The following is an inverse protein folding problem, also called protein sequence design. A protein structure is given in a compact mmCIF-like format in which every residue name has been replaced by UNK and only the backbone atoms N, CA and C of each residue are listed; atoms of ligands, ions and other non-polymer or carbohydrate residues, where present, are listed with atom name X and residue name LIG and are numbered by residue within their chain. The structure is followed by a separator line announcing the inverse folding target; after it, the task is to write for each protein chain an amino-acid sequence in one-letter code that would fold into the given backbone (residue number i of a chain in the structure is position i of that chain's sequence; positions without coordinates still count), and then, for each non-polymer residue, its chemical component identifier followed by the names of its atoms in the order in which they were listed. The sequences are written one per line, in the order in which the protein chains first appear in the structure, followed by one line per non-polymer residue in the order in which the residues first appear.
data_IF_132240438908
#
_entry.id   IF_132240438908
#
_cell.length_a   1.000
_cell.length_b   1.000
_cell.length_c   1.000
_cell.angle_alpha   90.00
_cell.angle_beta   90.00
_cell.angle_gamma   90.00
#
_symmetry.space_group_name_H-M   'P 1'
#
loop_
_entity.id
_entity.type
_entity.pdbx_description
1 polymer ?
#
# COMPACT_ATOMS: atom_id res chain seq x y z
N UNK A 1 -16.07 48.77 34.20
CA UNK A 1 -16.64 47.82 33.17
C UNK A 1 -15.39 47.34 32.28
N UNK A 2 -15.74 45.87 32.02
CA UNK A 2 -14.48 44.91 31.89
C UNK A 2 -13.77 44.97 30.68
N UNK A 3 -12.61 45.48 30.34
CA UNK A 3 -11.99 44.83 29.48
C UNK A 3 -12.04 43.23 29.05
N UNK A 4 -12.53 42.99 28.14
CA UNK A 4 -12.27 41.48 27.61
C UNK A 4 -11.10 41.74 27.10
N UNK A 5 -9.57 41.17 27.80
CA UNK A 5 -8.69 40.42 27.07
C UNK A 5 -9.37 39.00 26.39
N UNK A 6 -9.55 39.37 25.02
CA UNK A 6 -9.64 38.42 24.22
C UNK A 6 -8.48 37.70 23.94
N UNK A 7 -8.01 37.14 24.49
CA UNK A 7 -6.40 35.85 24.74
C UNK A 7 -6.93 35.14 22.87
N UNK A 8 -6.60 35.49 21.82
CA UNK A 8 -6.41 34.67 20.82
C UNK A 8 -5.43 33.89 20.98
N UNK A 9 -5.82 32.65 21.69
CA UNK A 9 -4.60 31.53 21.31
C UNK A 9 -4.35 31.43 19.94
N UNK A 10 -3.15 31.51 19.76
CA UNK A 10 -2.67 31.17 18.63
C UNK A 10 -2.83 29.89 18.27
N UNK A 11 -3.37 29.60 17.30
CA UNK A 11 -4.11 28.01 16.95
C UNK A 11 -2.48 27.39 16.01
N UNK A 12 -1.65 26.95 17.57
CA UNK A 12 -0.18 26.49 17.32
C UNK A 12 -0.21 25.18 16.09
N UNK A 13 -1.15 24.64 15.90
CA UNK A 13 -1.47 23.01 15.60
C UNK A 13 -1.20 23.42 13.43
N UNK A 14 -0.27 22.75 13.35
CA UNK A 14 0.33 22.19 11.86
C UNK A 14 -1.26 22.45 10.76
N UNK A 15 -1.15 22.91 10.20
CA UNK A 15 -2.06 22.25 9.12
C UNK A 15 -1.72 21.31 8.11
N UNK A 16 -2.02 20.54 7.73
CA UNK A 16 -2.01 19.53 7.32
C UNK A 16 -1.63 19.71 5.67
N UNK A 17 -2.12 21.01 5.15
CA UNK A 17 -1.57 21.46 3.82
C UNK A 17 -0.67 22.45 3.82
N UNK A 18 0.47 22.62 4.84
CA UNK A 18 1.59 23.06 5.25
C UNK A 18 2.54 22.50 5.38
N UNK A 19 2.43 21.23 5.48
CA UNK A 19 3.78 19.85 5.28
C UNK A 19 4.39 19.47 4.20
N UNK A 20 5.46 19.94 3.97
CA UNK A 20 6.29 19.34 2.89
C UNK A 20 6.87 18.49 2.97
N UNK A 21 6.88 17.76 1.97
CA UNK A 21 7.69 16.06 2.23
C UNK A 21 8.71 16.13 0.59
N UNK A 22 9.58 15.97 1.16
CA UNK A 22 10.74 16.17 -0.19
C UNK A 22 10.31 15.05 -1.25
N UNK A 23 9.89 15.17 -2.57
CA UNK A 23 9.28 14.45 -3.68
C UNK A 23 10.43 13.07 -3.64
N UNK A 24 11.84 13.91 -3.52
CA UNK A 24 12.66 12.44 -3.96
C UNK A 24 13.11 11.66 -3.20
N UNK A 25 12.14 11.49 -1.74
CA UNK A 25 12.14 10.49 -0.37
C UNK A 25 10.66 10.08 -0.56
N UNK A 26 9.60 11.00 -0.48
CA UNK A 26 8.42 9.87 -1.00
C UNK A 26 7.29 11.09 -1.37
N UNK A 27 6.14 10.37 -1.47
CA UNK A 27 4.91 11.28 -2.45
C UNK A 27 3.58 11.07 -0.83
N UNK A 28 3.41 12.15 -1.09
CA UNK A 28 1.89 12.78 -0.17
C UNK A 28 0.65 11.64 -1.10
N UNK A 29 0.27 10.41 -0.49
CA UNK A 29 -0.90 10.10 -1.07
C UNK A 29 -2.26 10.33 -0.92
N UNK A 30 -2.21 11.56 0.17
CA UNK A 30 -3.96 11.36 0.88
C UNK A 30 -3.16 12.64 1.62
N UNK A 31 -4.31 13.68 2.00
CA UNK A 31 -4.34 14.68 3.22
C UNK A 31 -5.47 14.88 3.30
N UNK A 32 -6.07 14.73 5.11
CA UNK A 32 -7.34 14.71 5.48
C UNK A 32 -7.10 16.20 6.65
N UNK A 33 -8.03 16.86 6.15
CA UNK A 33 -8.65 17.87 7.53
C UNK A 33 -9.71 17.29 8.76
N UNK A 34 -8.76 17.18 9.89
CA UNK A 34 -10.04 17.01 10.78
C UNK A 34 -10.22 17.69 11.68
N UNK A 35 -11.13 17.48 13.11
CA UNK A 35 -11.74 18.62 13.98
C UNK A 35 -11.12 18.40 15.37
N UNK A 36 -10.60 17.67 15.64
CA UNK A 36 -9.45 17.72 17.02
C UNK A 36 -8.60 18.14 17.37
N UNK A 37 -7.92 18.68 16.62
CA UNK A 37 -6.56 20.02 16.65
C UNK A 37 -5.20 19.14 16.37
N UNK A 38 -5.69 17.48 16.55
CA UNK A 38 -3.77 16.65 16.50
C UNK A 38 -3.89 16.64 14.70
N UNK A 39 -2.38 16.56 14.24
CA UNK A 39 -2.07 16.38 13.08
C UNK A 39 -1.49 14.55 13.09
N UNK A 40 -1.44 13.71 12.30
CA UNK A 40 -0.98 12.60 11.94
C UNK A 40 -0.01 12.33 10.94
N UNK A 41 1.34 12.22 10.68
CA UNK A 41 2.05 11.93 9.28
C UNK A 41 1.93 10.24 9.45
N UNK A 42 0.81 9.65 8.42
CA UNK A 42 1.29 8.13 8.55
C UNK A 42 2.10 7.98 7.28
N UNK A 43 3.53 7.13 7.79
CA UNK A 43 4.27 6.65 6.70
C UNK A 43 4.11 5.32 6.60
N UNK A 44 4.18 5.27 5.25
CA UNK A 44 3.66 3.81 4.92
C UNK A 44 4.96 3.02 5.38
N UNK A 45 4.88 1.86 5.72
CA UNK A 45 6.51 0.69 5.79
C UNK A 45 6.75 0.20 4.84
N UNK A 46 7.52 0.23 4.16
CA UNK A 46 8.31 -0.64 3.12
C UNK A 46 9.26 -2.00 3.48
N UNK A 47 8.91 -2.14 4.76
CA UNK A 47 9.80 -3.24 5.73
C UNK A 47 11.06 -3.25 5.38
N UNK A 48 11.55 -4.48 4.97
CA UNK A 48 12.53 -4.87 4.85
C UNK A 48 13.51 -4.27 3.09
N UNK A 49 12.63 -3.70 2.56
CA UNK A 49 12.86 -2.99 1.50
C UNK A 49 14.27 -1.66 2.07
N UNK A 50 15.30 -2.08 1.21
CA UNK A 50 16.41 -0.96 1.82
C UNK A 50 15.86 0.72 1.08
N UNK A 51 16.03 0.78 -0.02
CA UNK A 51 15.51 2.36 -0.33
C UNK A 51 14.17 3.05 0.43
N UNK A 52 13.43 1.83 0.36
CA UNK A 52 12.14 2.64 1.26
C UNK A 52 12.42 2.64 2.99
N UNK A 53 13.17 1.95 3.69
CA UNK A 53 13.71 1.97 5.00
C UNK A 53 14.54 3.33 5.33
N UNK A 54 15.79 3.71 4.13
CA UNK A 54 16.58 4.70 3.84
C UNK A 54 15.35 5.91 3.58
N UNK A 55 14.69 6.10 2.48
CA UNK A 55 13.37 6.88 2.31
C UNK A 55 12.94 7.46 3.40
N UNK A 56 12.35 6.37 4.30
CA UNK A 56 11.54 6.53 5.74
C UNK A 56 12.22 7.36 6.27
N UNK A 57 13.74 7.47 6.33
CA UNK A 57 14.79 7.80 7.28
C UNK A 57 14.55 9.16 7.05
N UNK A 58 15.03 9.86 5.98
CA UNK A 58 14.70 10.83 5.28
C UNK A 58 13.67 11.80 5.31
N UNK A 59 12.52 11.00 4.97
CA UNK A 59 11.09 12.17 5.73
C UNK A 59 11.38 12.07 7.13
N UNK A 60 11.52 11.26 7.87
CA UNK A 60 11.65 11.87 9.07
C UNK A 60 12.79 12.41 9.50
N UNK A 61 13.61 13.02 9.28
CA UNK A 61 14.76 13.83 9.34
C UNK A 61 13.94 14.99 9.08
N UNK A 62 13.60 15.21 7.95
CA UNK A 62 12.43 16.67 7.42
C UNK A 62 11.47 17.18 8.18
N UNK A 63 10.79 16.02 8.85
CA UNK A 63 9.70 16.54 9.59
C UNK A 63 10.44 16.53 11.03
N UNK A 64 11.38 16.11 11.45
CA UNK A 64 11.64 16.87 12.96
C UNK A 64 12.74 18.15 12.71
N UNK A 65 13.40 17.99 11.50
CA UNK A 65 14.25 19.50 11.26
C UNK A 65 13.38 20.87 11.23
N UNK A 66 12.27 20.44 10.40
CA UNK A 66 11.19 21.44 9.36
C UNK A 66 9.40 21.50 10.69
N UNK A 67 9.41 20.75 11.15
CA UNK A 67 8.62 20.56 11.52
C UNK A 67 8.40 20.21 13.51
N UNK A 68 9.53 20.26 13.84
CA UNK A 68 9.30 19.65 15.32
C UNK A 68 9.05 18.38 16.31
N UNK A 69 8.97 17.36 14.77
CA UNK A 69 8.84 16.31 14.98
C UNK A 69 9.23 15.25 16.07
N UNK A 70 8.47 15.11 17.49
CA UNK A 70 9.30 14.72 18.44
C UNK A 70 8.52 13.14 19.16
N UNK A 71 7.25 12.63 18.25
CA UNK A 71 6.99 11.32 18.53
C UNK A 71 6.56 10.82 17.09
N UNK A 72 7.52 9.43 17.26
CA UNK A 72 7.57 8.78 16.53
C UNK A 72 6.52 7.19 16.58
N UNK A 73 5.38 6.97 16.27
CA UNK A 73 4.80 5.78 16.94
C UNK A 73 4.71 4.56 15.49
N UNK A 74 5.41 3.57 15.91
CA UNK A 74 6.01 2.22 14.82
C UNK A 74 4.76 0.86 14.89
N UNK A 75 4.54 0.46 13.87
CA UNK A 75 3.87 -1.00 14.27
C UNK A 75 5.17 -2.06 14.41
N UNK A 76 5.67 -1.78 15.74
CA UNK A 76 6.80 -2.67 16.69
C UNK A 76 6.23 -2.63 17.90
N UNK A 77 7.14 -3.33 19.09
CA UNK A 77 6.83 -3.80 19.97
C UNK A 77 6.83 -2.23 20.98
N UNK A 78 6.08 -2.38 22.16
CA UNK A 78 5.90 -1.71 23.05
C UNK A 78 7.37 -2.01 23.70
N UNK A 79 8.52 -1.09 23.09
CA UNK A 79 9.42 -0.45 24.09
C UNK A 79 9.95 0.31 23.80
N UNK A 80 10.38 1.21 24.74
CA UNK A 80 11.40 2.55 24.04
C UNK A 80 12.39 1.69 23.49
N UNK A 81 12.42 1.72 21.85
CA UNK A 81 13.58 1.23 21.28
C UNK A 81 14.25 2.66 21.19
N UNK A 82 15.30 2.80 22.05
CA UNK A 82 15.90 3.84 22.38
C UNK A 82 17.54 3.07 22.36
N UNK A 83 17.90 3.51 20.83
CA UNK A 83 19.12 3.32 20.83
C UNK A 83 20.90 4.33 21.21
N UNK A 84 19.86 5.60 21.86
CA UNK A 84 20.54 6.27 22.28
C UNK A 84 21.31 5.71 23.74
N UNK A 85 21.45 4.74 23.74
CA UNK A 85 22.86 4.17 25.01
C UNK A 85 24.02 3.80 24.22
N UNK A 86 23.59 3.90 22.96
CA UNK A 86 24.73 2.90 22.22
C UNK A 86 25.58 4.66 21.59
N UNK A 87 24.87 5.82 21.71
CA UNK A 87 25.59 6.75 21.49
C UNK A 87 26.80 7.38 22.01
N UNK A 88 27.12 7.24 23.57
CA UNK A 88 27.88 7.38 24.16
C UNK A 88 29.62 6.79 23.27
N UNK A 89 29.31 5.45 22.81
CA UNK A 89 30.34 4.10 22.86
C UNK A 89 30.95 4.23 21.32
N UNK A 90 30.00 4.87 20.36
CA UNK A 90 30.25 5.12 19.40
C UNK A 90 30.21 6.49 18.66
N UNK A 91 31.08 7.40 17.56
CA UNK A 91 31.20 8.17 16.81
C UNK A 91 30.07 8.04 15.50
N UNK A 92 29.42 9.25 15.84
CA UNK A 92 28.17 9.64 14.66
C UNK A 92 28.74 8.31 13.15
N UNK A 93 29.68 8.74 12.65
CA UNK A 93 29.84 8.23 11.47
C UNK A 93 30.15 6.70 11.75
N UNK A 94 30.42 5.91 13.10
CA UNK A 94 30.37 4.93 12.91
C UNK A 94 29.09 4.52 13.50
N UNK A 95 28.21 5.38 14.09
CA UNK A 95 26.62 4.91 14.34
C UNK A 95 26.35 4.46 13.37
N UNK A 96 26.15 5.38 11.61
CA UNK A 96 25.57 5.67 10.65
C UNK A 96 26.10 4.33 9.72
N UNK A 97 27.43 3.76 10.01
CA UNK A 97 28.05 2.94 9.34
C UNK A 97 27.20 1.27 9.85
N UNK A 98 27.35 1.05 11.40
CA UNK A 98 26.33 0.27 12.08
C UNK A 98 25.27 0.18 10.91
N UNK A 99 24.72 1.27 11.49
CA UNK A 99 22.83 1.28 11.32
C UNK A 99 22.57 1.24 9.58
N UNK A 100 23.50 1.41 8.91
CA UNK A 100 23.02 1.37 7.35
C UNK A 100 23.56 -0.14 6.91
N UNK A 101 24.12 -0.84 7.41
CA UNK A 101 23.88 -2.55 7.56
C UNK A 101 23.33 -3.28 8.26
N UNK A 102 22.78 -2.68 9.40
CA UNK A 102 21.76 -3.33 10.09
C UNK A 102 20.71 -3.05 9.16
N UNK A 103 20.26 -2.32 8.65
CA UNK A 103 18.88 -1.95 7.73
C UNK A 103 19.46 -2.99 6.19
N UNK A 104 20.19 -2.97 5.58
CA UNK A 104 20.71 -3.06 4.14
C UNK A 104 19.91 -5.06 4.94
N UNK A 105 20.35 -5.80 6.17
CA UNK A 105 20.06 -6.96 6.90
C UNK A 105 18.69 -6.89 7.72
N UNK A 106 18.32 -6.37 7.37
CA UNK A 106 16.40 -6.19 8.26
C UNK A 106 16.29 -5.72 9.48
N UNK A 107 17.32 -5.79 9.80
CA UNK A 107 17.55 -6.09 11.92
C UNK A 107 16.56 -4.87 12.19
N UNK A 108 17.03 -3.50 11.61
CA UNK A 108 16.62 -2.51 11.94
C UNK A 108 15.05 -1.43 10.93
N UNK A 109 14.49 -0.59 11.07
CA UNK A 109 13.63 -0.11 10.32
C UNK A 109 14.57 1.29 9.96
N UNK A 110 13.59 1.95 9.27
CA UNK A 110 14.08 3.54 8.66
C UNK A 110 14.39 4.61 10.34
N UNK A 111 13.05 4.46 11.10
CA UNK A 111 12.95 5.08 12.11
C UNK A 111 14.20 4.82 13.34
N UNK A 112 14.07 3.29 13.13
CA UNK A 112 15.70 2.86 13.92
C UNK A 112 17.09 3.37 13.49
N UNK A 113 17.31 3.36 12.31
CA UNK A 113 18.27 4.20 11.06
C UNK A 113 18.40 5.49 11.95
N UNK A 114 17.17 6.40 12.14
CA UNK A 114 17.37 7.70 12.90
C UNK A 114 17.56 7.81 14.10
N UNK A 115 17.07 6.78 15.11
CA UNK A 115 17.25 7.13 16.32
C UNK A 115 18.82 6.40 16.49
N UNK A 116 19.18 5.15 15.93
CA UNK A 116 20.79 5.27 16.61
C UNK A 116 21.72 6.15 15.79
N UNK A 117 21.64 6.79 14.46
CA UNK A 117 22.49 7.49 13.85
C UNK A 117 22.70 8.59 13.98
N UNK A 118 21.36 9.72 14.40
CA UNK A 118 21.50 11.19 14.66
C UNK A 118 21.10 11.27 15.93
N UNK A 119 21.18 12.32 16.19
CA UNK A 119 21.18 13.11 17.63
C UNK A 119 19.67 13.82 17.66
N UNK A 120 18.45 13.39 16.68
CA UNK A 120 17.48 13.72 16.88
C UNK A 120 16.63 13.83 18.31
N UNK A 121 16.21 14.93 19.32
CA UNK A 121 15.16 14.49 20.22
C UNK A 121 14.22 14.39 20.02
N UNK A 122 13.98 13.11 19.78
CA UNK A 122 12.81 12.20 19.69
C UNK A 122 12.17 10.71 20.25
N UNK A 123 11.18 10.21 20.63
CA UNK A 123 10.88 9.02 20.93
C UNK A 123 10.75 8.35 19.55
N UNK A 124 10.64 6.82 19.86
CA UNK A 124 10.41 5.75 18.78
C UNK A 124 9.59 5.21 19.96
N UNK A 125 7.88 5.17 19.75
CA UNK A 125 6.89 3.91 20.73
C UNK A 125 6.54 3.20 19.91
N UNK A 126 6.66 1.86 20.14
CA UNK A 126 6.13 1.13 19.01
C UNK A 126 4.80 0.46 19.66
N UNK A 127 3.95 0.96 19.03
CA UNK A 127 2.59 0.07 19.29
C UNK A 127 1.59 -0.83 19.11
N UNK A 128 2.56 -1.93 18.71
CA UNK A 128 2.24 -3.24 18.60
C UNK A 128 1.49 -4.29 19.98
N UNK A 129 0.08 -4.78 19.49
CA UNK A 129 -0.16 -5.91 21.18
C UNK A 129 1.05 -7.12 20.81
N UNK A 130 2.02 -7.16 21.92
CA UNK A 130 2.43 -8.78 21.92
C UNK A 130 1.92 -10.18 21.33
N UNK A 131 0.32 -9.79 22.23
CA UNK A 131 -0.60 -11.69 22.13
C UNK A 131 -1.12 -11.38 20.49
N UNK A 132 -1.58 -10.29 19.58
CA UNK A 132 -2.09 -10.12 18.71
C UNK A 132 -0.95 -10.45 17.79
N UNK A 133 0.19 -10.07 17.83
CA UNK A 133 1.52 -10.30 16.91
C UNK A 133 1.60 -11.65 17.00
N UNK A 134 2.19 -12.26 18.23
CA UNK A 134 2.45 -13.90 18.53
C UNK A 134 1.62 -14.66 17.50
N UNK A 135 0.25 -14.07 17.63
CA UNK A 135 -0.98 -14.67 17.11
C UNK A 135 -0.53 -15.06 15.75
N UNK A 136 -0.50 -13.52 15.19
CA UNK A 136 -0.42 -13.16 13.67
C UNK A 136 0.88 -13.79 13.20
N UNK A 137 2.07 -14.09 13.88
CA UNK A 137 3.15 -14.58 13.43
C UNK A 137 3.25 -15.83 13.32
N UNK A 138 2.59 -16.81 14.17
CA UNK A 138 2.37 -18.01 14.26
C UNK A 138 1.60 -18.38 13.15
N UNK A 139 0.16 -18.01 12.86
CA UNK A 139 -0.56 -17.79 11.32
C UNK A 139 0.34 -17.97 10.55
N UNK A 140 1.38 -17.50 10.61
CA UNK A 140 2.03 -16.97 9.14
C UNK A 140 2.65 -18.79 8.78
N UNK A 141 3.52 -18.95 10.55
CA UNK A 141 4.34 -20.25 10.35
C UNK A 141 3.92 -21.15 10.13
N UNK A 142 2.33 -21.32 10.67
CA UNK A 142 1.53 -22.34 10.24
C UNK A 142 1.09 -22.34 8.60
N UNK A 143 0.64 -21.18 8.11
CA UNK A 143 0.80 -20.58 6.63
C UNK A 143 1.68 -21.67 6.00
N UNK A 144 3.15 -21.22 6.18
CA UNK A 144 4.24 -21.54 5.26
C UNK A 144 5.12 -23.27 5.28
N UNK A 145 4.20 -23.94 6.32
CA UNK A 145 4.04 -25.05 6.07
C UNK A 145 3.48 -25.82 4.66
N UNK A 146 2.33 -24.74 4.13
CA UNK A 146 1.44 -24.87 3.07
C UNK A 146 1.98 -24.73 1.93
N UNK A 147 2.65 -23.08 1.72
CA UNK A 147 2.97 -22.23 0.88
C UNK A 147 3.19 -22.95 -0.31
N UNK A 148 4.45 -23.87 -0.43
CA UNK A 148 4.73 -24.32 -1.84
C UNK A 148 4.19 -25.38 -2.15
N UNK A 149 3.19 -26.37 -1.71
CA UNK A 149 2.40 -27.18 -2.23
C UNK A 149 0.68 -26.14 -2.40
N UNK A 150 0.50 -25.30 -1.76
CA UNK A 150 -0.44 -24.43 -2.49
C UNK A 150 -0.30 -23.81 -3.37
N UNK A 151 1.05 -22.97 -3.22
CA UNK A 151 1.41 -22.17 -4.62
C UNK A 151 1.33 -23.01 -6.04
N UNK A 152 2.02 -24.69 -5.91
CA UNK A 152 2.37 -24.95 -6.98
C UNK A 152 1.17 -25.34 -7.57
N UNK A 153 -0.08 -25.80 -6.79
CA UNK A 153 -1.22 -26.03 -7.58
C UNK A 153 -1.98 -24.79 -7.92
N UNK A 154 -2.27 -23.75 -7.35
CA UNK A 154 -2.52 -22.07 -7.88
C UNK A 154 -1.89 -22.02 -9.08
N UNK A 155 -0.35 -22.46 -9.48
CA UNK A 155 0.56 -21.98 -10.60
C UNK A 155 -0.13 -23.02 -11.69
N UNK A 156 -0.43 -24.29 -11.13
CA UNK A 156 -1.02 -25.08 -12.23
C UNK A 156 -2.26 -24.61 -13.10
N UNK A 157 -2.97 -23.98 -11.97
CA UNK A 157 -4.27 -23.55 -12.24
C UNK A 157 -4.55 -22.27 -13.33
N UNK A 158 -3.54 -21.56 -12.67
CA UNK A 158 -3.19 -20.29 -13.97
C UNK A 158 -3.10 -20.79 -15.17
N UNK A 159 -1.62 -21.84 -15.53
CA UNK A 159 -1.74 -22.10 -16.52
C UNK A 159 -2.30 -22.78 -17.11
N UNK A 160 -3.65 -23.96 -16.29
CA UNK A 160 -4.85 -24.09 -17.13
C UNK A 160 -5.93 -23.56 -18.09
N UNK A 161 -5.92 -22.28 -16.70
CA UNK A 161 -6.94 -21.14 -17.20
C UNK A 161 -6.24 -20.07 -18.03
N UNK A 162 -5.11 -19.53 -18.61
CA UNK A 162 -4.29 -19.16 -19.60
C UNK A 162 -4.25 -19.97 -20.77
N UNK A 163 -4.43 -21.33 -21.07
CA UNK A 163 -4.06 -22.00 -21.78
C UNK A 163 -5.90 -21.71 -22.26
N UNK A 164 -6.68 -21.91 -22.03
CA UNK A 164 -8.56 -21.96 -22.25
C UNK A 164 -8.84 -20.51 -22.90
N UNK A 165 -8.40 -19.84 -22.30
CA UNK A 165 -8.36 -18.11 -22.52
C UNK A 165 -8.56 -18.25 -23.78
N UNK A 166 -7.51 -18.27 -24.64
CA UNK A 166 -7.69 -18.08 -26.53
C UNK A 166 -8.78 -18.74 -27.19
N UNK A 167 -9.50 -19.16 -26.58
CA UNK A 167 -10.75 -20.21 -27.25
C UNK A 167 -12.20 -19.51 -26.57
N UNK A 168 -11.95 -18.99 -25.10
CA UNK A 168 -13.25 -18.43 -24.57
C UNK A 168 -13.50 -17.31 -24.89
N UNK A 169 -12.19 -16.34 -24.95
CA UNK A 169 -12.50 -15.04 -24.90
C UNK A 169 -12.36 -14.54 -26.40
N UNK A 170 -13.11 -13.30 -26.70
CA UNK A 170 -13.04 -12.32 -27.44
C UNK A 170 -11.71 -11.97 -28.04
N UNK A 171 -11.29 -10.92 -28.87
CA UNK A 171 -10.36 -10.31 -29.06
C UNK A 171 -9.87 -8.90 -28.66
N UNK A 172 -11.09 -8.57 -27.92
CA UNK A 172 -11.33 -7.18 -26.89
C UNK A 172 -10.89 -7.53 -25.26
N UNK A 173 -11.59 -8.95 -24.81
CA UNK A 173 -10.85 -9.66 -23.79
C UNK A 173 -9.32 -10.03 -23.94
N UNK A 174 -8.92 -10.51 -25.08
CA UNK A 174 -8.07 -11.45 -24.44
C UNK A 174 -6.49 -10.11 -24.59
N UNK A 175 -7.29 -9.17 -25.39
CA UNK A 175 -6.26 -7.90 -25.21
C UNK A 175 -6.51 -7.02 -23.67
N UNK A 176 -7.38 -7.01 -23.52
CA UNK A 176 -7.20 -6.43 -22.12
C UNK A 176 -6.62 -7.80 -20.85
N UNK A 177 -6.53 -8.87 -21.50
CA UNK A 177 -5.72 -9.66 -20.18
C UNK A 177 -4.17 -9.25 -20.61
N UNK A 178 -3.90 -9.18 -21.81
CA UNK A 178 -3.05 -8.90 -22.46
C UNK A 178 -2.22 -7.53 -21.76
N UNK A 179 -3.05 -6.34 -21.58
CA UNK A 179 -2.52 -5.45 -21.18
C UNK A 179 -2.74 -5.38 -19.82
N UNK A 180 -3.66 -6.05 -19.13
CA UNK A 180 -3.12 -6.73 -17.51
C UNK A 180 -2.13 -7.05 -17.09
N UNK A 181 -1.32 -7.60 -17.72
CA UNK A 181 -0.37 -8.75 -17.62
C UNK A 181 1.09 -7.86 -17.97
N UNK A 182 0.91 -7.25 -19.09
CA UNK A 182 2.15 -5.96 -19.31
C UNK A 182 2.08 -5.16 -18.30
N UNK A 183 0.84 -4.75 -17.33
CA UNK A 183 0.83 -3.54 -16.49
C UNK A 183 1.54 -4.49 -14.74
N UNK A 184 0.95 -5.54 -14.89
CA UNK A 184 1.70 -6.24 -13.89
C UNK A 184 2.86 -6.73 -13.49
N UNK A 185 3.29 -7.13 -15.04
CA UNK A 185 5.01 -7.47 -15.18
C UNK A 185 5.79 -5.94 -15.65
N UNK A 186 6.10 -4.98 -15.00
CA UNK A 186 6.12 -3.89 -15.79
C UNK A 186 6.65 -3.25 -17.19
N UNK A 187 5.58 -4.05 -18.09
CA UNK A 187 6.49 -3.82 -19.06
C UNK A 187 5.61 -2.49 -20.14
N UNK A 188 4.40 -2.67 -19.69
CA UNK A 188 3.61 -0.98 -19.12
C UNK A 188 3.97 -0.25 -17.98
N UNK A 189 3.65 0.99 -18.41
CA UNK A 189 3.44 1.48 -17.22
C UNK A 189 2.22 2.01 -17.18
N UNK A 190 1.55 2.66 -15.35
CA UNK A 190 0.58 2.81 -15.29
C UNK A 190 -0.39 3.69 -15.71
N UNK A 191 0.20 4.71 -16.77
CA UNK A 191 -0.34 5.65 -17.61
C UNK A 191 -0.92 5.25 -18.82
N UNK A 192 -0.13 4.24 -19.15
CA UNK A 192 -0.52 3.71 -20.65
C UNK A 192 -1.70 2.46 -20.26
N UNK A 193 -1.45 1.94 -19.05
CA UNK A 193 -2.51 0.70 -18.72
C UNK A 193 -3.84 1.58 -18.61
N UNK A 194 -4.28 2.46 -17.48
CA UNK A 194 -5.25 3.28 -17.37
C UNK A 194 -5.58 4.54 -18.36
N UNK A 195 -4.65 4.59 -19.55
CA UNK A 195 -5.31 5.04 -20.85
C UNK A 195 -6.02 4.33 -21.44
N UNK A 196 -5.73 2.80 -21.42
CA UNK A 196 -6.01 2.12 -22.43
C UNK A 196 -7.34 1.40 -21.76
N UNK A 197 -7.49 1.41 -20.45
CA UNK A 197 -8.82 1.16 -19.66
C UNK A 197 -9.65 2.40 -20.11
N UNK A 198 -9.49 3.70 -20.00
CA UNK A 198 -10.32 4.94 -19.99
C UNK A 198 -10.75 4.63 -21.53
N UNK A 199 -10.39 4.61 -22.52
CA UNK A 199 -10.46 4.45 -24.43
C UNK A 199 -11.54 3.16 -23.96
N UNK A 200 -11.15 2.17 -23.79
CA UNK A 200 -11.93 1.18 -23.73
C UNK A 200 -13.17 1.33 -23.01
N UNK A 201 -13.78 1.50 -21.77
CA UNK A 201 -14.32 2.57 -20.94
C UNK A 201 -15.40 3.33 -22.15
N UNK A 202 -14.84 4.50 -22.60
CA UNK A 202 -15.27 4.97 -23.48
C UNK A 202 -15.87 4.99 -24.43
N UNK A 203 -15.32 4.11 -25.49
CA UNK A 203 -15.74 3.21 -26.62
C UNK A 203 -16.99 2.06 -26.13
N UNK A 204 -17.49 2.09 -25.27
CA UNK A 204 -18.20 1.20 -24.45
C UNK A 204 -19.47 1.48 -24.17
N UNK A 205 -19.19 3.49 -23.87
CA UNK A 205 -20.43 4.22 -23.19
C UNK A 205 -20.81 3.85 -21.77
N UNK A 206 -19.28 3.63 -21.43
CA UNK A 206 -19.43 3.36 -19.76
C UNK A 206 -19.51 4.78 -18.81
N UNK A 207 -19.82 5.34 -17.77
CA UNK A 207 -20.17 6.36 -17.38
C UNK A 207 -18.80 7.14 -16.72
N UNK A 208 -17.91 7.29 -17.85
CA UNK A 208 -16.81 7.50 -16.82
C UNK A 208 -16.62 8.83 -15.61
N UNK A 209 -17.71 9.07 -15.62
CA UNK A 209 -18.36 10.56 -14.35
C UNK A 209 -18.20 10.07 -13.01
N UNK A 210 -18.24 8.86 -13.08
CA UNK A 210 -18.25 8.18 -11.83
C UNK A 210 -17.10 7.43 -11.30
N UNK A 211 -15.85 7.32 -12.16
CA UNK A 211 -14.42 7.33 -12.30
C UNK A 211 -13.88 9.05 -12.42
N UNK A 212 -14.22 10.06 -11.41
CA UNK A 212 -13.28 11.17 -11.92
C UNK A 212 -11.64 11.77 -11.92
N UNK A 213 -11.26 10.49 -10.74
CA UNK A 213 -9.78 10.67 -10.24
C UNK A 213 -9.43 9.83 -11.56
N UNK A 214 -9.60 8.81 -12.05
CA UNK A 214 -9.02 8.50 -13.81
C UNK A 214 -9.42 9.33 -14.83
N UNK A 215 -10.52 10.52 -14.72
CA UNK A 215 -11.01 11.82 -16.05
C UNK A 215 -9.93 12.74 -15.64
N UNK A 216 -9.55 12.84 -14.19
CA UNK A 216 -8.41 13.60 -14.06
C UNK A 216 -6.72 13.47 -14.26
N UNK A 217 -6.64 12.25 -14.16
CA UNK A 217 -5.44 11.86 -14.86
C UNK A 217 -5.32 11.79 -16.15
N UNK A 218 -6.14 11.14 -16.91
CA UNK A 218 -6.27 11.06 -18.05
C UNK A 218 -6.01 12.35 -18.76
N UNK A 219 -7.16 13.25 -18.49
CA UNK A 219 -7.06 14.98 -18.73
C UNK A 219 -5.62 15.44 -18.50
N UNK A 220 -5.06 15.32 -17.46
CA UNK A 220 -4.14 16.25 -16.98
C UNK A 220 -2.85 15.41 -18.05
N UNK A 221 -2.85 14.19 -18.39
CA UNK A 221 -1.76 13.10 -18.94
C UNK A 221 -1.63 13.69 -20.56
N UNK A 222 -3.54 14.48 -20.83
CA UNK A 222 -3.33 14.87 -22.49
C UNK A 222 -2.88 16.61 -22.48
N UNK A 223 -3.07 17.01 -21.36
CA UNK A 223 -2.74 18.47 -21.36
C UNK A 223 -1.48 18.72 -20.72
N UNK A 224 -0.94 17.94 -20.79
CA UNK A 224 0.73 17.98 -20.48
C UNK A 224 1.26 18.15 -21.54
N UNK A 225 1.06 17.13 -22.41
CA UNK A 225 1.76 16.93 -23.97
C UNK A 225 1.28 17.71 -25.04
N UNK A 226 0.26 18.96 -24.81
CA UNK A 226 -0.19 19.73 -25.27
C UNK A 226 0.74 21.36 -24.46
N UNK A 227 1.43 21.04 -23.39
CA UNK A 227 1.64 22.37 -22.94
C UNK A 227 3.35 22.31 -22.76
N UNK A 228 4.02 23.82 -23.07
CA UNK A 228 5.32 23.59 -23.50
C UNK A 228 5.74 24.30 -21.87
N UNK A 229 6.02 23.29 -20.73
CA UNK A 229 6.57 23.90 -19.74
C UNK A 229 7.43 24.81 -19.16
N UNK A 230 8.22 25.08 -20.67
CA UNK A 230 9.68 25.96 -20.57
C UNK A 230 8.99 27.13 -20.37
N UNK A 231 7.96 27.45 -21.73
CA UNK A 231 7.50 28.68 -22.18
C UNK A 231 6.48 29.20 -20.46
N UNK A 232 5.67 28.56 -20.37
CA UNK A 232 5.09 28.68 -18.97
C UNK A 232 6.16 29.13 -17.52
N UNK A 233 7.62 28.38 -17.50
CA UNK A 233 7.99 28.64 -16.29
C UNK A 233 8.88 30.26 -16.88
N UNK A 234 9.15 30.48 -18.01
CA UNK A 234 9.86 31.35 -18.39
C UNK A 234 9.05 32.72 -19.17
N UNK A 235 8.22 32.96 -18.64
CA UNK A 235 6.71 34.02 -19.04
C UNK A 235 6.71 34.14 -20.22
N UNK A 236 7.09 33.05 -21.46
CA UNK A 236 6.73 33.37 -23.21
C UNK A 236 5.66 32.64 -23.39
N UNK A 237 5.19 32.01 -22.72
CA UNK A 237 3.75 31.46 -23.17
C UNK A 237 2.56 32.08 -23.66
N UNK A 238 2.16 31.76 -24.58
CA UNK A 238 0.50 32.55 -25.34
C UNK A 238 -0.69 32.45 -24.27
N UNK A 239 -1.73 32.88 -24.42
CA UNK A 239 -3.16 33.10 -23.20
C UNK A 239 -3.44 31.78 -23.90
N UNK A 240 -3.68 31.80 -24.71
CA UNK A 240 -4.07 30.14 -25.25
C UNK A 240 -3.32 28.72 -24.45
N UNK A 241 -1.81 29.07 -24.71
CA UNK A 241 -1.21 27.97 -23.68
C UNK A 241 -1.43 28.45 -21.94
N UNK A 242 -1.53 29.17 -21.35
CA UNK A 242 -1.77 29.54 -19.92
C UNK A 242 -2.96 28.92 -19.61
N UNK A 243 -3.65 29.29 -20.26
CA UNK A 243 -5.61 28.72 -20.44
C UNK A 243 -5.40 27.27 -20.31
N UNK A 244 -4.71 26.50 -21.45
CA UNK A 244 -4.43 25.11 -21.42
C UNK A 244 -3.76 24.31 -19.93
N UNK A 245 -2.62 25.25 -19.66
CA UNK A 245 -1.77 25.12 -18.04
C UNK A 245 -2.68 25.12 -17.31
N UNK A 246 -3.49 26.36 -17.05
CA UNK A 246 -4.30 26.62 -15.98
C UNK A 246 -5.75 25.24 -15.85
N UNK A 247 -6.09 24.27 -16.94
CA UNK A 247 -7.15 23.36 -17.19
C UNK A 247 -5.97 22.08 -16.63
N UNK A 248 -4.91 22.18 -16.44
CA UNK A 248 -3.56 21.44 -16.03
C UNK A 248 -3.60 20.91 -14.53
N UNK A 249 -3.39 22.47 -14.29
CA UNK A 249 -3.34 22.96 -12.80
C UNK A 249 -4.57 22.07 -11.81
N UNK A 250 -5.75 22.23 -12.76
CA UNK A 250 -7.42 21.99 -12.55
C UNK A 250 -7.34 20.71 -11.88
N UNK A 251 -6.79 19.93 -13.13
CA UNK A 251 -7.26 18.43 -13.27
C UNK A 251 -5.90 17.54 -12.15
N UNK A 252 -4.99 18.43 -11.65
CA UNK A 252 -3.75 18.17 -10.80
C UNK A 252 -4.19 17.94 -10.15
N UNK A 253 -4.70 19.17 -8.99
CA UNK A 253 -5.04 19.64 -8.02
C UNK A 253 -6.64 18.75 -7.69
N UNK A 254 -7.57 18.68 -8.29
CA UNK A 254 -8.06 17.44 -8.47
C UNK A 254 -8.10 15.73 -8.20
N UNK A 255 -6.91 15.55 -8.74
CA UNK A 255 -6.52 14.35 -8.68
C UNK A 255 -6.18 14.06 -7.41
N UNK A 256 -7.05 12.76 -6.64
CA UNK A 256 -6.63 11.91 -5.27
C UNK A 256 -6.05 10.84 -5.84
N UNK A 257 -4.50 10.40 -5.68
CA UNK A 257 -3.98 9.32 -6.22
C UNK A 257 -4.48 8.24 -5.17
N UNK A 258 -4.67 8.09 -3.68
CA UNK A 258 -5.83 6.98 -3.28
C UNK A 258 -6.97 7.04 -3.54
N UNK A 259 -7.79 7.53 -4.32
CA UNK A 259 -9.28 7.21 -4.52
C UNK A 259 -9.20 7.01 -6.00
N UNK A 260 -7.80 7.66 -6.78
CA UNK A 260 -7.88 6.90 -7.94
C UNK A 260 -7.43 5.18 -7.94
N UNK A 261 -6.60 4.83 -7.28
CA UNK A 261 -6.20 3.41 -6.73
C UNK A 261 -7.02 2.81 -6.50
N UNK A 262 -8.32 3.31 -5.78
CA UNK A 262 -9.68 2.77 -5.60
C UNK A 262 -10.66 2.41 -6.65
N UNK A 263 -10.60 3.29 -7.50
CA UNK A 263 -11.33 3.53 -8.71
C UNK A 263 -10.57 2.42 -9.88
N UNK A 264 -9.53 2.37 -9.76
CA UNK A 264 -8.64 1.12 -10.57
C UNK A 264 -9.60 -0.07 -10.94
N UNK A 265 -9.75 -0.73 -9.52
CA UNK A 265 -9.98 -2.24 -9.86
C UNK A 265 -11.63 -1.73 -10.25
N UNK A 266 -12.39 -1.20 -9.46
CA UNK A 266 -13.62 -0.80 -9.93
C UNK A 266 -13.79 -0.91 -11.81
N UNK A 267 -13.55 0.34 -12.30
CA UNK A 267 -13.42 0.29 -13.79
C UNK A 267 -13.03 -0.80 -14.61
N UNK A 268 -11.85 -1.76 -13.85
CA UNK A 268 -11.11 -2.69 -14.42
C UNK A 268 -12.81 -3.79 -14.84
N UNK A 269 -12.96 -3.92 -13.52
CA UNK A 269 -14.23 -5.05 -13.55
C UNK A 269 -15.83 -4.49 -14.31
N UNK A 270 -15.69 -3.36 -14.28
CA UNK A 270 -16.77 -2.28 -15.27
C UNK A 270 -16.91 -3.08 -16.59
N UNK A 271 -15.33 -2.80 -17.13
CA UNK A 271 -15.04 -3.10 -18.31
C UNK A 271 -14.82 -4.47 -18.28
N UNK A 272 -14.05 -5.28 -17.66
CA UNK A 272 -14.18 -6.75 -18.12
C UNK A 272 -15.64 -7.18 -17.95
N UNK A 273 -16.98 -7.18 -17.37
CA UNK A 273 -18.13 -7.10 -17.27
C UNK A 273 -19.21 -6.42 -18.77
N UNK A 274 -18.59 -5.62 -18.68
CA UNK A 274 -19.12 -5.36 -20.04
C UNK A 274 -18.50 -5.50 -21.76
N UNK A 275 -17.37 -6.12 -21.47
CA UNK A 275 -16.67 -6.95 -22.70
C UNK A 275 -16.92 -8.73 -22.59
N UNK A 276 -17.54 -9.42 -21.30
CA UNK A 276 -17.87 -10.78 -21.20
C UNK A 276 -19.37 -10.74 -21.61
N UNK A 277 -19.60 -11.21 -22.90
CA UNK A 277 -20.80 -11.40 -23.41
C UNK A 277 -21.60 -12.48 -23.38
N UNK A 278 -20.93 -13.49 -22.44
CA UNK A 278 -21.40 -15.14 -22.19
C UNK A 278 -21.09 -15.37 -21.25
N UNK A 279 -21.55 -16.63 -20.36
CA UNK A 279 -21.39 -16.99 -19.46
C UNK A 279 -19.71 -17.69 -19.32
N UNK A 280 -19.61 -18.50 -20.21
CA UNK A 280 -17.94 -19.19 -20.14
C UNK A 280 -17.00 -18.22 -19.84
N UNK A 281 -17.12 -16.71 -21.02
CA UNK A 281 -16.10 -15.54 -20.70
C UNK A 281 -16.19 -14.95 -19.13
N UNK A 282 -17.48 -14.54 -18.89
CA UNK A 282 -17.68 -14.26 -17.52
C UNK A 282 -16.54 -14.85 -16.32
N UNK A 283 -17.20 -16.41 -16.31
CA UNK A 283 -16.50 -17.36 -15.37
C UNK A 283 -15.13 -17.28 -15.50
N UNK A 284 -14.73 -17.63 -16.52
CA UNK A 284 -13.13 -17.58 -16.78
C UNK A 284 -12.36 -16.29 -16.13
N UNK A 285 -12.78 -15.02 -16.48
CA UNK A 285 -12.92 -13.88 -15.53
C UNK A 285 -12.70 -14.14 -14.18
N UNK A 286 -13.57 -14.62 -13.55
CA UNK A 286 -14.03 -14.42 -12.40
C UNK A 286 -13.01 -15.46 -11.89
N UNK A 287 -12.80 -16.83 -12.49
CA UNK A 287 -11.67 -17.53 -11.59
C UNK A 287 -10.23 -17.17 -12.35
N UNK A 288 -9.66 -16.64 -12.96
CA UNK A 288 -8.56 -16.17 -13.05
C UNK A 288 -8.72 -14.73 -12.57
N UNK A 289 -9.22 -14.22 -12.15
CA UNK A 289 -9.18 -13.25 -10.96
C UNK A 289 -8.96 -13.90 -9.46
N UNK A 290 -9.69 -14.71 -9.29
CA UNK A 290 -9.74 -15.49 -7.99
C UNK A 290 -8.13 -16.40 -7.64
N UNK A 291 -7.82 -16.81 -8.78
CA UNK A 291 -6.25 -17.47 -8.63
C UNK A 291 -5.19 -16.23 -8.32
N UNK A 292 -5.91 -15.44 -8.92
CA UNK A 292 -4.33 -14.22 -8.79
C UNK A 292 -4.57 -13.78 -7.57
N UNK A 293 -5.27 -13.29 -7.00
CA UNK A 293 -5.85 -12.97 -5.87
C UNK A 293 -5.53 -13.88 -4.91
N UNK A 294 -5.71 -15.22 -4.81
CA UNK A 294 -4.94 -16.40 -3.76
C UNK A 294 -3.51 -16.65 -3.92
N UNK A 295 -2.87 -16.43 -5.51
CA UNK A 295 -1.39 -16.32 -5.29
C UNK A 295 -0.37 -15.43 -4.54
N UNK A 296 -1.43 -14.36 -4.67
CA UNK A 296 -1.07 -13.19 -3.82
C UNK A 296 -1.16 -13.17 -2.36
N UNK A 297 -2.33 -13.96 -1.64
CA UNK A 297 -2.25 -14.02 -0.29
C UNK A 297 -1.54 -15.14 -0.20
N UNK A 298 -1.14 -16.39 -0.79
CA UNK A 298 -0.11 -17.08 -0.61
C UNK A 298 1.03 -16.60 -0.27
N UNK A 299 1.44 -15.60 -1.50
CA UNK A 299 2.86 -14.88 -1.27
C UNK A 299 2.91 -13.59 -0.61
N UNK A 300 1.73 -13.03 0.65
CA UNK A 300 2.06 -11.98 0.99
C UNK A 300 1.88 -10.98 0.37
N UNK A 301 1.43 -10.15 -0.61
CA UNK A 301 1.72 -9.81 -1.48
C UNK A 301 0.39 -8.96 -1.99
N UNK A 302 -0.50 -9.07 -1.18
CA UNK A 302 -1.96 -8.86 -1.59
C UNK A 302 -2.04 -7.02 -1.04
N UNK A 303 -2.85 -6.45 -1.72
CA UNK A 303 -3.06 -5.03 -1.69
C UNK A 303 -4.39 -5.29 -1.13
N UNK A 304 -4.69 -3.63 -0.25
CA UNK A 304 -5.76 -3.84 0.76
C UNK A 304 -7.74 -3.69 -0.26
N UNK A 305 -7.04 -3.45 -1.52
CA UNK A 305 -8.21 -3.64 -2.59
C UNK A 305 -8.52 -5.01 -2.94
N UNK A 306 -7.17 -5.65 -3.32
CA UNK A 306 -7.34 -7.46 -3.77
C UNK A 306 -7.84 -8.31 -2.40
N UNK A 307 -7.92 -7.58 -1.11
CA UNK A 307 -8.02 -8.37 0.40
C UNK A 307 -9.66 -8.22 0.39
N UNK A 308 -10.34 -6.96 0.41
CA UNK A 308 -11.10 -6.46 0.08
C UNK A 308 -12.56 -7.45 -0.70
N UNK A 309 -12.05 -7.20 -1.69
CA UNK A 309 -12.43 -8.11 -3.19
C UNK A 309 -12.66 -9.51 -2.92
N UNK A 310 -11.52 -10.47 -1.81
CA UNK A 310 -12.00 -11.42 -1.27
C UNK A 310 -12.70 -12.08 -0.05
N UNK A 311 -12.78 -10.72 0.34
CA UNK A 311 -13.33 -10.77 1.85
C UNK A 311 -15.45 -10.72 1.45
N UNK A 312 -15.38 -9.73 0.20
CA UNK A 312 -16.94 -9.59 0.13
C UNK A 312 -17.05 -10.68 -1.11
N UNK A 313 -16.20 -11.40 -1.84
CA UNK A 313 -16.73 -12.52 -2.76
C UNK A 313 -15.93 -13.66 -2.45
N UNK A 314 -16.42 -14.10 -1.25
CA UNK A 314 -15.86 -14.94 -0.69
C UNK A 314 -16.52 -16.81 -1.02
N UNK A 315 -17.38 -16.85 -2.35
CA UNK A 315 -18.02 -17.61 -2.49
C UNK A 315 -17.43 -17.69 -4.03
N UNK A 316 -16.88 -17.29 -4.31
CA UNK A 316 -15.78 -16.98 -5.77
C UNK A 316 -14.78 -17.65 -5.78
N UNK A 317 -14.05 -17.97 -3.77
CA UNK A 317 -12.61 -18.43 -3.88
C UNK A 317 -13.36 -19.83 -3.56
N UNK A 318 -13.79 -20.66 -4.42
CA UNK A 318 -13.88 -22.53 -4.18
C UNK A 318 -12.95 -22.82 -5.30
N UNK A 319 -11.72 -23.80 -4.55
CA UNK A 319 -11.31 -24.41 -5.59
C UNK A 319 -11.82 -25.77 -6.09
N UNK A 320 -12.37 -26.06 -5.58
CA UNK A 320 -13.45 -27.50 -6.44
C UNK A 320 -14.74 -26.64 -7.68
N UNK A 321 -15.05 -25.31 -7.27
CA UNK A 321 -15.78 -24.83 -8.75
C UNK A 321 -14.62 -24.58 -9.63
N UNK A 322 -13.74 -24.12 -9.63
CA UNK A 322 -12.59 -23.49 -10.52
C UNK A 322 -12.25 -24.91 -11.23
N UNK A 323 -11.31 -25.76 -10.59
CA UNK A 323 -11.38 -27.15 -10.83
C UNK A 323 -12.34 -27.56 -12.12
N UNK A 324 -13.69 -27.68 -11.61
CA UNK A 324 -14.84 -28.22 -12.09
C UNK A 324 -15.01 -27.61 -13.65
N UNK A 325 -14.82 -26.17 -13.64
CA UNK A 325 -15.00 -25.58 -14.38
C UNK A 325 -13.76 -25.41 -15.65
N UNK A 326 -12.70 -25.42 -15.47
CA UNK A 326 -11.30 -25.38 -16.55
C UNK A 326 -11.35 -27.36 -16.81
N UNK A 327 -12.06 -28.44 -16.19
CA UNK A 327 -12.02 -29.49 -16.37
C UNK A 327 -12.75 -29.75 -17.68
N UNK A 328 -14.38 -29.29 -17.19
CA UNK A 328 -15.06 -28.94 -18.46
C UNK A 328 -14.66 -28.35 -19.50
N UNK A 329 -14.14 -27.21 -19.34
CA UNK A 329 -13.53 -26.10 -20.91
C UNK A 329 -12.17 -26.98 -21.52
N UNK A 330 -11.62 -28.06 -20.92
CA UNK A 330 -10.39 -28.61 -21.06
C UNK A 330 -11.01 -29.84 -21.85
N UNK A 331 -12.14 -30.53 -21.28
CA UNK A 331 -12.52 -31.53 -22.54
C UNK A 331 -13.26 -31.19 -23.54
N UNK A 332 -14.38 -29.89 -23.47
CA UNK A 332 -14.77 -29.61 -24.49
C UNK A 332 -14.06 -28.84 -25.41
N UNK A 333 -12.92 -28.41 -25.43
CA UNK A 333 -11.52 -27.67 -26.39
C UNK A 333 -10.63 -28.82 -26.88
N UNK A 334 -11.00 -29.99 -26.20
CA UNK A 334 -9.69 -30.95 -26.06
C UNK A 334 -8.37 -30.71 -26.10
N UNK A 335 -8.26 -29.89 -25.02
CA UNK A 335 -6.69 -29.07 -24.32
C UNK A 335 -5.91 -30.42 -23.37
N UNK A 336 -6.69 -31.63 -23.32
CA UNK A 336 -5.60 -32.58 -22.56
C UNK A 336 -5.34 -32.20 -21.33
N UNK A 337 -5.85 -31.20 -20.60
CA UNK A 337 -4.46 -29.99 -19.61
C UNK A 337 -5.11 -31.39 -18.20
N UNK A 338 -3.72 -31.41 -17.79
CA UNK A 338 -3.56 -31.93 -16.47
C UNK A 338 -4.17 -30.99 -15.86
N UNK A 339 -5.37 -30.97 -15.32
CA UNK A 339 -5.93 -30.04 -14.09
C UNK A 339 -6.40 -31.18 -12.74
N UNK A 340 -5.49 -30.46 -11.47
CA UNK A 340 -5.05 -31.33 -10.49
C UNK A 340 -6.32 -31.63 -9.31
N UNK A 341 -6.49 -32.66 -9.44
CA UNK A 341 -8.15 -32.80 -8.28
C UNK A 341 -7.86 -33.06 -6.67
N UNK A 342 -6.75 -32.84 -6.38
CA UNK A 342 -6.27 -32.40 -4.95
C UNK A 342 -6.99 -30.69 -4.28
N UNK A 343 -8.04 -30.24 -5.04
CA UNK A 343 -8.24 -29.18 -4.72
C UNK A 343 -8.64 -28.59 -3.17
N UNK A 344 -8.05 -29.85 -1.97
CA UNK A 344 -8.59 -30.05 -0.88
C UNK A 344 -7.41 -29.76 -0.53
N UNK A 345 -5.96 -29.10 -0.88
CA UNK A 345 -5.06 -27.99 -0.32
C UNK A 345 -5.43 -26.78 -0.36
N UNK A 346 -5.89 -26.45 -0.88
CA UNK A 346 -6.34 -25.41 -0.80
C UNK A 346 -7.55 -24.66 -0.05
N UNK A 347 -8.60 -25.43 -0.15
CA UNK A 347 -9.55 -25.80 0.91
C UNK A 347 -9.20 -26.03 2.54
N UNK A 348 -8.11 -26.48 2.55
CA UNK A 348 -7.20 -26.76 3.84
C UNK A 348 -5.92 -25.28 4.07
N UNK A 349 -5.82 -24.73 3.51
CA UNK A 349 -4.98 -23.55 3.43
C UNK A 349 -5.92 -22.42 3.36
N UNK A 350 -6.65 -22.01 2.99
CA UNK A 350 -7.40 -20.65 2.23
C UNK A 350 -7.88 -20.09 4.20
N UNK A 351 -8.40 -20.79 4.80
CA UNK A 351 -8.73 -20.45 6.35
C UNK A 351 -7.41 -20.49 7.13
N UNK A 352 -6.36 -20.73 6.98
CA UNK A 352 -5.45 -20.44 8.26
C UNK A 352 -4.85 -18.82 6.88
N UNK A 353 -4.32 -18.61 5.51
CA UNK A 353 -4.52 -17.54 4.91
C UNK A 353 -5.69 -16.46 5.71
N UNK A 354 -6.30 -16.35 5.41
CA UNK A 354 -7.96 -15.82 6.04
C UNK A 354 -7.56 -15.55 7.61
N UNK A 355 -6.67 -16.18 8.67
CA UNK A 355 -7.07 -16.10 9.66
C UNK A 355 -5.76 -15.43 9.86
N UNK A 356 -4.65 -15.34 9.26
CA UNK A 356 -2.84 -14.58 9.30
C UNK A 356 -3.80 -12.97 8.68
N UNK A 357 -4.36 -12.74 7.86
CA UNK A 357 -4.89 -11.16 7.41
C UNK A 357 -5.90 -10.50 8.40
N UNK A 358 -7.04 -11.81 9.25
CA UNK A 358 -7.88 -11.05 10.12
C UNK A 358 -7.29 -10.66 11.24
N UNK A 359 -5.95 -11.76 11.08
CA UNK A 359 -4.97 -10.88 12.85
C UNK A 359 -4.25 -9.88 12.46
N UNK A 360 -3.99 -9.53 11.22
CA UNK A 360 -3.10 -8.28 10.73
C UNK A 360 -4.34 -7.28 11.25
N UNK A 361 -5.07 -7.37 10.60
CA UNK A 361 -6.30 -6.41 10.56
C UNK A 361 -6.95 -6.42 12.21
N UNK A 362 -6.97 -7.43 12.97
CA UNK A 362 -7.49 -7.09 14.17
C UNK A 362 -6.32 -6.28 15.01
N UNK A 363 -5.07 -5.85 14.68
CA UNK A 363 -4.71 -5.03 15.71
C UNK A 363 -4.81 -3.38 15.00
N UNK A 364 -5.04 -3.19 13.86
CA UNK A 364 -5.27 -1.89 13.34
C UNK A 364 -6.16 -0.91 14.82
N UNK A 365 -7.11 -1.55 15.64
CA UNK A 365 -8.02 -0.68 16.89
C UNK A 365 -6.79 -0.43 17.91
N UNK A 366 -5.91 -1.66 17.73
CA UNK A 366 -4.87 -1.62 18.97
C UNK A 366 -4.08 -0.22 18.43
N UNK A 367 -3.32 -0.07 17.37
CA UNK A 367 -2.49 1.07 16.99
C UNK A 367 -2.87 2.00 17.58
N UNK A 368 -4.20 2.39 16.74
CA UNK A 368 -5.14 3.86 16.84
C UNK A 368 -5.33 3.89 18.75
N UNK A 369 -5.63 3.11 19.24
CA UNK A 369 -5.79 3.35 21.02
C UNK A 369 -4.90 3.48 21.48
N UNK A 370 -3.27 3.07 20.82
CA UNK A 370 -1.95 3.18 21.79
C UNK A 370 -1.59 4.46 21.14
N UNK A 371 -1.59 5.19 20.01
CA UNK A 371 -1.40 6.17 19.10
C UNK A 371 -2.03 7.14 20.12
N UNK A 372 -3.12 6.88 20.44
CA UNK A 372 -4.50 8.09 21.07
C UNK A 372 -3.32 8.22 22.30
N UNK A 373 -3.17 7.02 23.25
CA UNK A 373 -2.66 7.19 24.35
C UNK A 373 -1.54 8.16 24.60
N UNK A 374 -0.76 7.80 23.77
CA UNK A 374 0.78 7.84 23.65
C UNK A 374 0.96 9.75 23.04
N UNK A 375 -0.50 10.00 22.63
CA UNK A 375 -0.03 11.45 22.26
C UNK A 375 -0.54 11.98 23.66
N UNK A 376 -1.65 11.44 23.82
CA UNK A 376 -2.28 12.29 25.70
C UNK A 376 -1.11 12.30 26.94
N UNK A 377 -0.72 11.03 26.84
CA UNK A 377 0.17 11.05 27.43
C UNK A 377 1.42 11.77 27.57
N UNK A 378 1.99 12.39 26.70
CA UNK A 378 3.15 12.99 26.60
C UNK A 378 2.42 14.66 25.93
N UNK A 379 1.39 14.63 25.89
CA UNK A 379 1.00 15.90 25.74
C UNK A 379 1.32 16.90 24.31
N UNK A 380 1.56 16.24 23.10
CA UNK A 380 1.75 16.09 22.14
C UNK A 380 0.57 16.41 21.01
N UNK A 381 0.58 16.98 19.95
CA UNK A 381 -0.90 17.20 19.27
C UNK A 381 -0.25 16.76 17.40
N UNK A 382 1.00 16.65 17.06
CA UNK A 382 2.01 16.32 16.24
C UNK A 382 2.78 14.96 16.49
N UNK A 383 2.31 13.81 15.56
CA UNK A 383 3.19 12.69 15.71
C UNK A 383 3.28 11.88 14.07
N UNK A 384 4.04 11.34 14.07
CA UNK A 384 4.40 10.37 12.97
C UNK A 384 3.77 8.57 13.75
N UNK A 385 3.00 8.15 12.32
CA UNK A 385 2.58 7.00 12.58
C UNK A 385 3.07 5.98 11.58
N UNK A 386 4.13 4.61 11.81
CA UNK A 386 4.67 4.10 10.50
C UNK A 386 4.00 2.81 10.80
N UNK A 387 3.63 2.20 9.84
CA UNK A 387 2.16 1.13 9.20
C UNK A 387 2.81 0.58 7.98
N UNK A 388 2.76 -0.81 7.59
CA UNK A 388 2.75 -1.27 6.89
C UNK A 388 1.21 -0.76 5.59
N UNK A 389 1.88 -0.54 4.51
CA UNK A 389 0.82 -0.39 3.58
C UNK A 389 -0.75 -0.94 3.46
N UNK A 390 -0.92 -2.04 3.81
CA UNK A 390 -1.78 -2.94 4.19
C UNK A 390 -3.08 -2.22 5.39
N UNK A 391 -2.34 -2.07 5.99
CA UNK A 391 -3.29 -1.33 7.29
C UNK A 391 -3.82 0.21 6.89
N UNK A 392 -3.52 0.98 5.95
CA UNK A 392 -3.79 2.72 5.29
C UNK A 392 -5.14 2.61 5.42
N UNK A 393 -5.89 1.93 4.96
CA UNK A 393 -7.11 2.05 4.29
C UNK A 393 -8.31 2.45 5.91
N UNK A 394 -7.51 1.06 6.40
CA UNK A 394 -8.54 1.11 8.24
C UNK A 394 -8.04 2.47 8.77
N UNK A 395 -6.75 2.61 9.13
CA UNK A 395 -6.02 3.44 9.54
C UNK A 395 -7.09 4.90 9.63
N UNK A 396 -6.75 5.07 8.32
CA UNK A 396 -6.91 6.19 7.85
C UNK A 396 -8.80 6.87 8.05
N UNK A 397 -9.47 5.65 8.25
CA UNK A 397 -10.76 6.20 8.13
C UNK A 397 -10.86 5.96 9.97
N UNK A 398 -10.07 4.79 10.55
CA UNK A 398 -9.83 5.21 12.18
C UNK A 398 -9.81 6.45 12.47
N UNK A 399 -8.38 7.27 11.99
CA UNK A 399 -7.91 8.65 12.35
C UNK A 399 -8.92 9.88 12.03
N UNK A 400 -9.88 9.32 10.88
CA UNK A 400 -10.45 10.44 10.53
C UNK A 400 -12.23 10.32 11.33
N UNK A 401 -12.49 9.20 11.72
CA UNK A 401 -13.68 9.01 13.14
C UNK A 401 -13.09 9.25 14.05
N UNK A 402 -11.99 9.37 14.25
CA UNK A 402 -11.13 10.04 15.45
C UNK A 402 -10.91 11.97 16.01
N UNK A 403 -11.92 12.28 14.23
CA UNK A 403 -11.27 13.76 14.11
C UNK A 403 -9.63 14.22 13.83
N UNK A 404 -8.73 13.69 13.89
CA UNK A 404 -7.25 13.88 13.44
C UNK A 404 -7.42 14.92 11.65
N UNK A 405 -6.83 15.00 12.12
CA UNK A 405 -5.87 15.46 10.61
C UNK A 405 -5.00 14.58 9.93
N UNK A 406 -4.84 14.21 9.34
CA UNK A 406 -3.45 13.25 8.53
C UNK A 406 -3.39 13.30 7.59
N UNK A 407 -1.83 12.96 7.11
CA UNK A 407 -1.03 12.92 5.65
C UNK A 407 -0.90 11.65 5.68
N UNK A 408 -1.34 11.17 4.93
CA UNK A 408 -0.56 9.42 4.49
C UNK A 408 0.90 9.96 3.22
N UNK A 409 1.99 8.78 3.33
CA UNK A 409 2.85 9.57 3.12
C UNK A 409 4.04 8.00 2.39
N UNK A 410 3.67 7.72 1.33
CA UNK A 410 4.27 6.49 0.97
C UNK A 410 5.96 7.10 0.60
N UNK A 411 6.69 6.26 1.32
CA UNK A 411 8.48 6.16 0.88
C UNK A 411 8.69 5.56 -0.50
N UNK A 412 9.68 6.09 -1.65
CA UNK A 412 9.83 5.98 -2.60
C UNK A 412 10.76 4.68 -2.82
N UNK A 413 10.00 4.12 -3.56
CA UNK A 413 10.57 2.50 -3.65
C UNK A 413 10.53 2.28 -5.26
N UNK A 414 11.86 1.98 -5.93
CA UNK A 414 12.10 1.38 -7.34
C UNK A 414 12.93 -0.09 -7.31
N UNK A 415 13.29 -0.25 -5.91
CA UNK A 415 13.95 -1.43 -6.04
C UNK A 415 13.38 -2.63 -5.66
N UNK A 416 13.18 -3.78 -5.96
CA UNK A 416 12.71 -5.13 -5.52
C UNK A 416 12.71 -5.16 -4.53
N UNK A 417 11.84 -5.28 -3.55
CA UNK A 417 11.75 -6.09 -1.74
C UNK A 417 12.09 -7.47 -2.10
N UNK A 418 13.23 -8.01 -1.30
CA UNK A 418 13.44 -9.76 -1.29
C UNK A 418 12.69 -10.50 -0.30
N UNK A 419 11.97 -11.21 -0.89
CA UNK A 419 11.18 -11.99 -0.93
C UNK A 419 11.71 -12.82 0.79
N UNK A 420 12.33 -13.62 0.40
CA UNK A 420 12.92 -14.18 2.24
C UNK A 420 13.22 -13.61 3.33
N UNK A 421 13.90 -11.90 2.71
CA UNK A 421 13.80 -11.24 3.73
C UNK A 421 12.28 -10.26 4.19
N UNK A 422 11.38 -10.50 3.28
CA UNK A 422 10.33 -9.62 3.68
C UNK A 422 9.74 -11.07 4.78
N UNK A 423 9.49 -11.96 4.24
CA UNK A 423 8.96 -12.75 4.98
C UNK A 423 9.43 -13.15 6.71
N UNK A 424 10.76 -13.13 6.58
CA UNK A 424 11.93 -13.12 7.85
C UNK A 424 11.60 -12.39 8.46
N UNK A 425 11.13 -10.84 8.14
CA UNK A 425 11.05 -9.88 9.05
C UNK A 425 9.88 -10.16 9.47
N UNK A 426 9.09 -10.66 8.83
CA UNK A 426 6.94 -10.53 9.06
C UNK A 426 7.49 -11.96 10.77
N UNK A 427 8.63 -13.20 10.59
CA UNK A 427 8.22 -13.73 11.47
C UNK A 427 9.72 -13.75 12.73
N UNK A 428 10.30 -12.36 12.40
CA UNK A 428 11.01 -12.03 13.76
C UNK A 428 10.37 -12.34 14.90
N UNK A 429 11.25 -12.79 15.52
CA UNK A 429 10.36 -13.11 17.42
C UNK A 429 10.59 -11.49 17.90
N UNK A 430 10.18 -11.40 19.44
CA UNK A 430 10.46 -10.12 20.04
C UNK A 430 11.77 -10.54 20.32
N UNK A 431 12.74 -9.85 19.81
CA UNK A 431 13.67 -9.54 19.71
C UNK A 431 14.04 -9.37 21.08
N UNK A 432 14.73 -9.73 22.29
CA UNK A 432 14.95 -8.87 23.14
C UNK A 432 15.88 -7.46 23.11
N UNK A 433 15.68 -6.59 23.73
CA UNK A 433 16.66 -5.10 23.85
C UNK A 433 17.68 -6.14 23.33
N UNK A 434 18.67 -5.42 22.10
CA UNK A 434 19.75 -5.53 22.01
C UNK A 434 21.17 -5.18 23.14
N UNK A 435 21.52 -6.35 23.71
CA UNK A 435 22.46 -5.93 24.86
C UNK A 435 23.83 -5.66 24.31
N UNK A 436 24.15 -4.35 25.33
CA UNK A 436 25.59 -3.79 24.13
C UNK A 436 26.50 -4.37 24.35
N UNK A 437 26.72 -5.99 24.15
CA UNK A 437 27.85 -6.92 24.00
C UNK A 437 27.82 -7.80 22.80
N UNK A 438 26.75 -7.12 22.31
CA UNK A 438 25.66 -7.38 20.80
C UNK A 438 26.19 -6.86 19.62
N UNK A 439 26.88 -5.46 19.83
CA UNK A 439 26.95 -4.69 18.91
C UNK A 439 28.18 -4.58 18.64
#
# INVERSE_FOLDING_TARGET
DFEEDIDTVLDTTLDPEDIIIPDQYGTVIETHRGTNGKLIIHIQDAHCNYEGQMNEAYILEVLMEDYDLNLVLSESKLTDRDFKYIRPWLTADKRKEVADNLVKDGYITGVDYVDLSTDYPFVNQGIEDKELYDSNRDALWELDKYKVVAGEYIDEMIIAANTVKPSIYTDDLLELDSKKKAYDTEEIDLLEYYEYLYKTAENNEIPLYTFPNFQNLIKASELEKKIDLTKVRDGSATDEEMDLYSEYLEATRDLNINELFKEEPLLEDVVQDTLAVNYDQRKLLRVSKALSIVRNLLKIKIVPEEYRHFMDNEKDFDPMFWSAFLKEKSSELNFSLDIPNNYQIINDTLPKVKNFYKLAADREKVFLSRTQKQMTDRGVDFAALIAGGFHTPTLTDLLADAGYSYIVVSPKVTTETDEELYRWALKMDWIPELKGGEI
#
